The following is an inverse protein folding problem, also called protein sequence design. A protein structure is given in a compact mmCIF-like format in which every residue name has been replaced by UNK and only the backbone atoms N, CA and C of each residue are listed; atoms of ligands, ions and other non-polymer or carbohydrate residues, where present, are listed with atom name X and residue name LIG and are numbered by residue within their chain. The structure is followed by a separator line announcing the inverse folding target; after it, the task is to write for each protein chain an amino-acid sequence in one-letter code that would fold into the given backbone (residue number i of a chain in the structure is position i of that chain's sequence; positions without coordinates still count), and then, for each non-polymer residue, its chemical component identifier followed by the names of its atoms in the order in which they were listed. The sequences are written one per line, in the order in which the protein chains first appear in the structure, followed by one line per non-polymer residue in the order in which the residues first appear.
data_IF_860516809231
#
_entry.id   IF_860516809231
#
_cell.length_a   1.000
_cell.length_b   1.000
_cell.length_c   1.000
_cell.angle_alpha   90.00
_cell.angle_beta   90.00
_cell.angle_gamma   90.00
#
_symmetry.space_group_name_H-M   'P 1'
#
loop_
_entity.id
_entity.type
_entity.pdbx_description
1 polymer ?
#
# COMPACT_ATOMS: atom_id res chain seq x y z
N UNK A 1 28.38 4.68 -43.46
CA UNK A 1 28.85 4.32 -44.47
C UNK A 1 29.15 2.89 -44.97
N UNK A 2 28.76 2.20 -46.03
CA UNK A 2 29.28 0.90 -46.32
C UNK A 2 30.82 0.52 -45.59
N UNK A 3 30.35 -0.82 -44.58
CA UNK A 3 31.94 -0.43 -43.96
C UNK A 3 33.50 -1.40 -44.69
N UNK A 4 32.59 -2.34 -45.53
CA UNK A 4 33.50 -3.02 -46.37
C UNK A 4 34.07 -2.26 -47.95
N UNK A 5 33.53 -1.03 -48.17
CA UNK A 5 34.01 -0.35 -49.03
C UNK A 5 33.16 -1.19 -50.42
N UNK A 6 32.62 -2.13 -50.48
CA UNK A 6 32.03 -3.12 -51.78
C UNK A 6 31.14 -2.17 -52.32
N UNK A 7 30.81 -2.46 -53.56
CA UNK A 7 29.50 -1.33 -54.17
C UNK A 7 28.63 -2.84 -53.99
N UNK A 8 27.31 -2.02 -53.86
CA UNK A 8 25.99 -2.77 -54.04
C UNK A 8 25.20 -3.43 -55.06
N UNK A 9 24.81 -4.58 -55.28
CA UNK A 9 24.66 -5.21 -55.98
C UNK A 9 23.18 -4.85 -56.78
N UNK A 10 23.11 -4.55 -58.32
CA UNK A 10 22.14 -4.18 -59.05
C UNK A 10 20.93 -4.99 -59.00
N UNK A 11 21.20 -6.45 -58.94
CA UNK A 11 20.64 -7.24 -59.22
C UNK A 11 18.86 -6.80 -58.76
N UNK A 12 17.90 -7.41 -59.51
CA UNK A 12 16.43 -7.22 -59.18
C UNK A 12 16.38 -7.94 -58.02
N UNK A 13 16.84 -9.39 -57.67
CA UNK A 13 16.19 -10.08 -56.34
C UNK A 13 17.45 -9.44 -54.78
N UNK A 14 18.28 -8.69 -55.08
CA UNK A 14 18.62 -7.87 -53.95
C UNK A 14 18.18 -6.76 -53.83
N UNK A 15 17.66 -6.20 -54.59
CA UNK A 15 16.88 -4.73 -54.35
C UNK A 15 15.43 -5.18 -53.66
N UNK A 16 14.56 -6.25 -54.25
CA UNK A 16 13.97 -7.13 -53.65
C UNK A 16 13.48 -7.13 -52.37
N UNK A 17 14.80 -7.97 -51.84
CA UNK A 17 15.20 -8.26 -50.22
C UNK A 17 15.56 -7.07 -49.41
N UNK A 18 16.22 -6.33 -49.98
CA UNK A 18 16.27 -4.87 -49.31
C UNK A 18 14.80 -4.25 -49.43
N UNK A 19 14.02 -4.19 -49.46
CA UNK A 19 12.63 -3.47 -50.09
C UNK A 19 12.16 -4.01 -48.51
N UNK A 20 12.31 -5.39 -48.71
CA UNK A 20 11.11 -6.07 -47.94
C UNK A 20 11.73 -5.55 -46.37
N UNK A 21 13.11 -5.88 -46.13
CA UNK A 21 13.95 -5.04 -44.79
C UNK A 21 13.06 -4.04 -44.76
N UNK A 22 13.34 -2.93 -45.38
CA UNK A 22 13.20 -1.52 -45.47
C UNK A 22 11.63 -1.62 -45.15
N UNK A 23 10.37 -2.43 -45.61
CA UNK A 23 9.10 -2.08 -45.16
C UNK A 23 9.15 -2.17 -43.44
N UNK A 24 10.14 -3.69 -43.26
CA UNK A 24 10.30 -3.89 -41.08
C UNK A 24 10.76 -2.98 -40.85
N UNK A 25 11.38 -1.91 -41.31
CA UNK A 25 12.05 -0.98 -41.00
C UNK A 25 11.31 0.40 -40.97
N UNK A 26 10.28 0.47 -41.68
CA UNK A 26 9.52 1.41 -41.18
C UNK A 26 8.42 1.17 -40.66
N UNK A 27 7.94 0.10 -40.20
CA UNK A 27 7.21 -0.63 -38.94
C UNK A 27 7.69 0.09 -37.36
N UNK A 28 9.00 -0.15 -37.38
CA UNK A 28 9.93 -0.01 -36.52
C UNK A 28 10.82 0.88 -36.87
N UNK A 29 11.00 2.46 -36.67
CA UNK A 29 12.20 2.72 -37.74
C UNK A 29 13.68 2.89 -36.78
N UNK A 30 13.55 2.48 -35.65
CA UNK A 30 15.08 2.18 -34.85
C UNK A 30 15.45 0.93 -34.91
N UNK A 31 14.82 0.14 -35.90
CA UNK A 31 15.70 -1.32 -36.23
C UNK A 31 16.23 -1.29 -37.29
N UNK A 32 16.95 -2.16 -37.00
CA UNK A 32 18.15 -2.24 -38.07
C UNK A 32 18.14 -3.39 -38.71
N UNK A 33 16.76 -4.04 -39.46
CA UNK A 33 16.88 -5.43 -39.91
C UNK A 33 17.60 -5.55 -41.38
N UNK A 34 18.49 -7.04 -41.55
CA UNK A 34 19.12 -7.36 -42.08
C UNK A 34 19.31 -9.18 -42.45
N UNK A 35 19.44 -9.43 -43.70
CA UNK A 35 19.08 -11.01 -44.27
C UNK A 35 20.72 -11.65 -44.09
N UNK A 36 20.83 -12.89 -43.54
CA UNK A 36 21.86 -13.36 -43.73
C UNK A 36 22.15 -14.96 -44.51
N UNK A 37 22.99 -15.76 -44.14
CA UNK A 37 22.93 -16.89 -44.82
C UNK A 37 24.19 -17.47 -44.96
N UNK A 38 23.90 -19.23 -44.57
CA UNK A 38 25.15 -19.59 -44.75
C UNK A 38 25.55 -20.40 -45.92
N UNK A 39 26.02 -19.93 -46.70
CA UNK A 39 27.08 -20.58 -47.94
C UNK A 39 27.41 -21.97 -48.01
N UNK A 40 26.66 -22.89 -49.16
CA UNK A 40 26.80 -24.60 -48.62
C UNK A 40 28.52 -24.58 -49.14
N UNK A 41 29.32 -23.69 -49.72
CA UNK A 41 30.44 -24.23 -50.74
C UNK A 41 31.66 -24.37 -49.42
N UNK A 42 31.58 -23.15 -48.13
CA UNK A 42 32.32 -23.24 -47.70
C UNK A 42 31.86 -23.26 -45.88
N UNK A 43 30.52 -23.21 -45.68
CA UNK A 43 29.83 -23.75 -44.38
C UNK A 43 29.83 -22.44 -43.54
N UNK A 44 30.27 -21.02 -44.01
CA UNK A 44 30.33 -19.66 -43.80
C UNK A 44 29.30 -18.98 -43.86
N UNK A 45 29.05 -17.91 -42.85
CA UNK A 45 27.68 -16.96 -42.71
C UNK A 45 28.14 -15.54 -43.75
N UNK A 46 27.35 -15.41 -44.50
CA UNK A 46 27.22 -13.87 -45.72
C UNK A 46 26.56 -13.46 -45.13
N UNK A 47 26.46 -12.09 -45.16
CA UNK A 47 25.27 -11.30 -45.40
C UNK A 47 24.48 -10.96 -47.29
N UNK A 48 22.92 -11.10 -46.51
CA UNK A 48 22.40 -10.94 -47.88
C UNK A 48 22.12 -9.79 -48.28
N UNK A 49 21.26 -8.94 -47.51
CA UNK A 49 20.62 -7.80 -47.62
C UNK A 49 20.75 -7.00 -46.60
N UNK A 50 20.08 -5.49 -46.35
CA UNK A 50 20.10 -4.92 -45.57
C UNK A 50 18.78 -3.65 -45.80
N UNK A 51 18.30 -3.32 -45.00
CA UNK A 51 17.44 -2.22 -45.23
C UNK A 51 18.13 -0.94 -45.42
N UNK A 52 19.49 -0.87 -44.78
CA UNK A 52 20.07 0.52 -45.27
C UNK A 52 20.19 0.54 -46.32
N UNK A 53 20.40 -0.11 -47.62
CA UNK A 53 20.72 0.12 -49.10
C UNK A 53 19.16 1.00 -49.29
N UNK A 54 18.52 0.78 -49.12
CA UNK A 54 16.85 1.99 -49.14
C UNK A 54 16.75 3.49 -48.57
N UNK A 55 18.34 3.42 -48.29
CA UNK A 55 18.46 4.87 -47.82
C UNK A 55 19.70 5.68 -48.10
N UNK A 56 19.45 7.32 -48.73
CA UNK A 56 20.36 8.30 -49.36
C UNK A 56 21.19 8.72 -48.72
N UNK A 57 22.43 8.69 -48.75
CA UNK A 57 23.40 7.44 -49.69
C UNK A 57 23.21 6.16 -48.71
N UNK A 58 23.31 5.02 -49.34
CA UNK A 58 23.07 3.89 -49.34
C UNK A 58 24.06 3.44 -47.43
N UNK A 59 23.48 2.77 -46.48
CA UNK A 59 24.74 2.48 -45.59
C UNK A 59 23.99 0.53 -45.18
N UNK A 60 25.43 0.31 -44.50
CA UNK A 60 25.19 -0.91 -43.89
C UNK A 60 25.37 -1.82 -44.59
N UNK A 61 25.41 -3.51 -44.48
CA UNK A 61 26.13 -4.34 -45.32
C UNK A 61 25.80 -4.85 -46.78
N UNK A 62 26.33 -5.45 -47.39
CA UNK A 62 25.87 -5.54 -49.19
C UNK A 62 26.15 -7.25 -49.13
N UNK A 63 26.05 -7.42 -50.18
CA UNK A 63 25.64 -9.10 -50.19
C UNK A 63 27.33 -10.03 -50.42
N UNK A 64 27.19 -10.67 -49.66
CA UNK A 64 28.22 -11.90 -49.92
C UNK A 64 29.74 -10.97 -48.79
N UNK A 65 29.14 -10.28 -47.94
CA UNK A 65 30.14 -9.70 -47.03
C UNK A 65 30.30 -10.85 -45.85
N UNK A 66 31.53 -11.25 -45.80
CA UNK A 66 31.70 -12.16 -44.48
C UNK A 66 30.89 -11.73 -43.07
N UNK A 67 30.42 -12.88 -42.45
CA UNK A 67 29.89 -12.13 -41.25
C UNK A 67 30.79 -12.22 -39.96
N UNK A 68 31.79 -13.11 -40.36
CA UNK A 68 33.25 -13.30 -39.21
C UNK A 68 34.06 -11.89 -39.70
N UNK A 69 33.87 -10.94 -40.46
CA UNK A 69 34.80 -9.85 -40.81
C UNK A 69 34.17 -9.15 -39.57
N UNK A 70 33.00 -9.25 -39.67
CA UNK A 70 32.48 -7.49 -38.92
C UNK A 70 32.04 -8.11 -37.73
N UNK A 71 31.72 -9.13 -37.03
CA UNK A 71 30.95 -9.94 -35.77
C UNK A 71 32.08 -10.58 -35.00
N UNK A 72 31.65 -10.69 -33.61
CA UNK A 72 32.96 -10.98 -33.09
C UNK A 72 32.23 -12.72 -32.73
N UNK A 73 33.37 -13.62 -32.15
CA UNK A 73 33.10 -15.39 -32.22
C UNK A 73 31.65 -15.35 -31.63
N UNK A 74 31.06 -14.55 -30.63
CA UNK A 74 30.11 -15.32 -29.47
C UNK A 74 28.57 -14.69 -30.63
N UNK A 75 28.92 -13.34 -31.24
CA UNK A 75 28.11 -13.22 -31.72
C UNK A 75 27.97 -14.09 -33.50
N UNK A 76 28.43 -14.19 -33.74
CA UNK A 76 28.47 -14.95 -34.90
C UNK A 76 28.07 -16.37 -34.19
N UNK A 77 28.40 -17.26 -33.04
CA UNK A 77 27.72 -18.50 -32.79
C UNK A 77 26.18 -18.47 -32.83
N UNK A 78 25.66 -17.44 -32.03
CA UNK A 78 24.16 -17.40 -31.94
C UNK A 78 23.62 -16.52 -33.47
N UNK A 79 24.07 -16.18 -34.37
CA UNK A 79 23.68 -16.46 -35.63
C UNK A 79 23.67 -17.63 -36.50
N UNK A 80 24.52 -18.12 -36.15
CA UNK A 80 24.70 -19.96 -36.45
C UNK A 80 23.52 -20.56 -36.08
N UNK A 81 23.42 -20.48 -34.79
CA UNK A 81 22.11 -20.80 -33.83
C UNK A 81 20.35 -20.36 -34.54
N UNK A 82 20.46 -19.20 -34.98
CA UNK A 82 19.30 -18.00 -35.49
C UNK A 82 19.03 -18.67 -36.74
N UNK A 83 19.94 -19.67 -37.60
CA UNK A 83 19.75 -20.45 -38.54
C UNK A 83 18.62 -21.40 -38.47
N UNK A 84 18.50 -21.93 -37.43
CA UNK A 84 17.29 -23.01 -37.05
C UNK A 84 16.52 -22.17 -35.92
N UNK A 85 16.66 -21.52 -34.89
CA UNK A 85 15.27 -20.91 -34.23
C UNK A 85 15.92 -20.07 -33.71
N UNK A 86 14.34 -19.21 -33.22
CA UNK A 86 15.04 -18.09 -32.97
C UNK A 86 16.03 -17.36 -31.88
N UNK A 87 16.90 -16.76 -31.91
CA UNK A 87 17.63 -16.19 -30.69
C UNK A 87 17.77 -14.54 -30.58
N UNK A 88 18.21 -14.68 -29.37
CA UNK A 88 18.24 -13.09 -28.98
C UNK A 88 19.76 -12.71 -27.95
N UNK A 89 20.51 -11.85 -28.34
CA UNK A 89 21.70 -11.46 -28.18
C UNK A 89 21.41 -10.04 -26.67
N UNK A 90 22.45 -10.45 -25.98
CA UNK A 90 22.27 -9.86 -24.55
C UNK A 90 23.25 -8.10 -25.07
N UNK A 91 22.50 -7.16 -25.07
CA UNK A 91 23.44 -6.07 -25.17
C UNK A 91 24.98 -6.06 -25.21
N UNK A 92 25.64 -6.05 -26.48
CA UNK A 92 27.03 -5.78 -26.62
C UNK A 92 27.14 -4.80 -27.38
N UNK A 93 28.82 -4.35 -27.33
CA UNK A 93 28.94 -3.26 -28.15
C UNK A 93 30.09 -3.69 -29.74
N UNK A 94 30.04 -3.30 -30.40
CA UNK A 94 31.68 -3.30 -31.36
C UNK A 94 31.83 -1.70 -32.24
N UNK A 95 32.33 -2.10 -33.31
CA UNK A 95 32.96 -1.07 -33.53
C UNK A 95 31.74 0.08 -34.31
N UNK A 96 30.51 -0.09 -34.35
CA UNK A 96 29.48 0.66 -34.75
C UNK A 96 28.71 1.17 -33.72
N UNK A 97 29.08 0.52 -32.94
CA UNK A 97 28.08 1.14 -31.55
C UNK A 97 27.60 -0.16 -30.23
N UNK A 98 26.50 0.27 -29.68
CA UNK A 98 25.69 -0.48 -28.48
C UNK A 98 24.64 -0.91 -29.21
N UNK A 99 24.59 -2.30 -29.25
CA UNK A 99 23.13 -2.92 -30.07
C UNK A 99 22.55 -3.84 -29.38
N UNK A 100 21.11 -4.67 -28.91
CA UNK A 100 20.41 -5.26 -28.98
C UNK A 100 20.11 -6.51 -30.14
N UNK A 101 20.37 -7.31 -30.03
CA UNK A 101 19.78 -8.15 -31.38
C UNK A 101 19.22 -9.61 -31.19
N UNK A 102 18.32 -9.75 -32.05
CA UNK A 102 17.51 -11.17 -32.65
C UNK A 102 17.94 -11.69 -33.83
N UNK A 103 18.27 -13.25 -33.81
CA UNK A 103 18.37 -13.73 -35.17
C UNK A 103 17.48 -14.57 -35.26
N UNK A 104 16.14 -14.64 -36.33
CA UNK A 104 15.63 -16.05 -36.70
C UNK A 104 15.12 -16.23 -37.88
N UNK A 105 15.04 -17.78 -38.07
CA UNK A 105 15.22 -18.25 -39.51
C UNK A 105 14.27 -17.90 -40.87
N UNK A 106 14.90 -17.95 -41.46
CA UNK A 106 13.97 -17.40 -43.06
C UNK A 106 13.43 -18.70 -43.40
N UNK A 107 12.76 -19.04 -43.72
CA UNK A 107 11.99 -20.55 -44.16
C UNK A 107 11.45 -20.43 -45.60
N UNK A 108 11.66 -21.58 -46.45
CA UNK A 108 10.87 -21.63 -47.72
C UNK A 108 9.54 -22.26 -47.24
N UNK A 109 8.96 -22.65 -48.50
CA UNK A 109 7.72 -22.95 -48.90
C UNK A 109 7.33 -24.23 -48.47
N UNK A 110 8.41 -24.99 -47.97
CA UNK A 110 8.56 -26.68 -47.35
C UNK A 110 9.14 -25.94 -45.66
N UNK A 111 9.15 -25.15 -45.13
CA UNK A 111 9.27 -24.65 -43.59
C UNK A 111 11.44 -24.79 -43.26
N UNK A 112 12.26 -25.30 -44.89
CA UNK A 112 13.45 -25.28 -44.53
C UNK A 112 14.16 -24.34 -44.38
N UNK A 113 15.05 -24.03 -43.39
CA UNK A 113 16.04 -22.66 -43.31
C UNK A 113 16.72 -22.51 -44.57
N UNK A 114 16.45 -21.05 -45.43
CA UNK A 114 17.29 -20.85 -46.43
C UNK A 114 18.05 -19.56 -46.23
N UNK A 115 18.32 -18.97 -44.69
CA UNK A 115 18.44 -18.08 -44.17
C UNK A 115 18.06 -17.47 -42.98
N UNK A 116 18.76 -16.14 -42.19
CA UNK A 116 17.69 -15.90 -41.27
C UNK A 116 17.86 -14.11 -41.34
N UNK A 117 17.32 -13.66 -41.26
CA UNK A 117 16.95 -12.49 -40.70
C UNK A 117 17.61 -11.99 -39.49
N UNK A 118 18.02 -10.98 -39.20
CA UNK A 118 18.92 -10.06 -38.07
C UNK A 118 18.29 -9.13 -37.60
N UNK A 119 17.80 -8.51 -36.56
CA UNK A 119 17.46 -7.41 -36.57
C UNK A 119 18.32 -6.99 -35.32
N UNK A 120 18.79 -5.24 -35.54
CA UNK A 120 19.54 -5.10 -34.09
C UNK A 120 18.73 -3.69 -33.68
N UNK A 121 18.46 -3.37 -32.59
CA UNK A 121 17.64 -2.33 -32.08
C UNK A 121 19.27 -1.47 -31.24
N UNK A 122 19.23 0.23 -31.75
CA UNK A 122 21.00 0.67 -30.76
C UNK A 122 20.06 0.71 -29.54
N UNK A 123 20.83 0.46 -28.75
CA UNK A 123 20.97 0.56 -27.15
C UNK A 123 20.72 2.19 -26.95
N UNK A 124 20.62 3.32 -27.23
CA UNK A 124 20.53 4.53 -27.40
C UNK A 124 18.92 4.91 -27.16
N UNK A 125 18.46 3.74 -28.27
CA UNK A 125 16.85 4.17 -28.45
C UNK A 125 16.55 3.55 -26.96
N UNK A 126 17.07 2.31 -26.74
CA UNK A 126 16.74 1.37 -25.62
C UNK A 126 16.54 2.31 -24.36
N UNK A 127 17.84 3.11 -24.43
CA UNK A 127 17.88 3.96 -23.46
C UNK A 127 16.83 5.29 -23.12
N UNK A 128 17.01 5.56 -24.72
CA UNK A 128 15.99 6.85 -24.58
C UNK A 128 14.62 6.09 -23.89
N UNK A 129 13.73 5.24 -24.24
CA UNK A 129 12.72 4.58 -23.95
C UNK A 129 12.31 4.27 -22.83
N UNK A 130 13.67 3.79 -22.15
CA UNK A 130 13.32 3.93 -20.46
C UNK A 130 13.31 5.06 -19.89
N UNK A 131 14.26 6.23 -20.61
CA UNK A 131 13.94 7.33 -19.46
C UNK A 131 12.89 8.14 -19.83
N UNK A 132 11.98 7.46 -21.24
CA UNK A 132 10.96 8.64 -21.27
C UNK A 132 9.87 7.99 -20.57
N UNK A 133 9.72 6.71 -20.32
CA UNK A 133 9.12 5.51 -19.25
C UNK A 133 9.39 6.00 -17.79
N UNK A 134 10.27 6.48 -17.29
CA UNK A 134 10.53 6.62 -15.89
C UNK A 134 10.31 7.95 -15.99
N UNK A 135 10.66 8.82 -16.40
CA UNK A 135 9.71 10.19 -16.44
C UNK A 135 8.56 9.93 -16.60
N UNK A 136 7.71 9.76 -16.54
CA UNK A 136 6.22 9.68 -17.20
C UNK A 136 5.86 9.21 -15.51
N UNK A 137 6.43 8.09 -15.30
CA UNK A 137 5.95 6.90 -14.14
C UNK A 137 6.28 7.52 -13.22
N UNK A 138 7.11 8.25 -12.95
CA UNK A 138 7.38 8.99 -11.46
C UNK A 138 6.63 9.82 -11.12
N UNK A 139 6.39 10.38 -12.02
CA UNK A 139 5.20 12.04 -11.12
C UNK A 139 3.86 10.69 -10.95
N UNK A 140 3.85 9.99 -11.80
CA UNK A 140 2.19 9.09 -11.11
C UNK A 140 2.54 8.56 -9.84
N UNK A 141 3.73 7.92 -9.90
CA UNK A 141 4.12 7.03 -8.71
C UNK A 141 3.54 8.14 -7.76
N UNK A 142 4.39 9.69 -7.59
CA UNK A 142 4.52 10.72 -6.43
C UNK A 142 3.28 10.95 -6.54
N UNK A 143 2.21 11.56 -7.20
CA UNK A 143 1.32 11.80 -7.00
C UNK A 143 0.09 10.51 -6.19
N UNK A 144 0.47 9.61 -6.36
CA UNK A 144 -0.65 8.44 -5.98
C UNK A 144 -0.13 8.28 -4.63
N UNK A 145 1.15 8.14 -4.48
CA UNK A 145 1.39 8.52 -2.75
C UNK A 145 1.08 9.62 -2.06
N UNK A 146 1.38 11.09 -2.83
CA UNK A 146 0.34 11.77 -1.73
C UNK A 146 -0.82 12.17 -1.98
N UNK A 147 -1.58 11.36 -2.95
CA UNK A 147 -3.16 11.11 -2.18
C UNK A 147 -3.40 9.94 -1.58
N UNK A 148 -2.32 8.83 -1.30
CA UNK A 148 -2.40 7.72 -0.06
C UNK A 148 -2.29 8.15 1.02
N UNK A 149 -1.12 8.89 0.96
CA UNK A 149 -0.82 9.88 2.85
C UNK A 149 -1.95 10.63 3.06
N UNK A 150 -2.42 11.52 1.93
CA UNK A 150 -3.93 12.18 2.43
C UNK A 150 -4.31 11.26 2.59
N UNK A 151 -5.06 10.66 2.22
CA UNK A 151 -6.21 9.53 2.40
C UNK A 151 -6.07 9.07 3.86
N UNK A 152 -4.96 8.48 4.26
CA UNK A 152 -4.25 8.20 5.72
C UNK A 152 -4.46 9.22 6.68
N UNK A 153 -4.10 10.25 6.17
CA UNK A 153 -4.26 11.12 7.88
C UNK A 153 -5.74 11.74 8.12
N UNK A 154 -6.75 11.70 6.86
CA UNK A 154 -7.85 11.97 6.95
C UNK A 154 -9.08 10.61 7.49
N UNK A 155 -8.49 9.22 7.39
CA UNK A 155 -9.24 8.63 7.71
C UNK A 155 -9.07 8.31 9.90
N UNK A 156 -7.07 8.69 9.81
CA UNK A 156 -6.79 8.72 10.75
C UNK A 156 -7.49 10.01 11.81
N UNK A 157 -7.52 11.23 11.33
CA UNK A 157 -8.36 12.29 11.86
C UNK A 157 -9.90 11.89 12.06
N UNK A 158 -10.66 11.42 10.85
CA UNK A 158 -12.02 11.81 11.06
C UNK A 158 -12.33 10.39 12.05
N UNK A 159 -11.92 9.18 11.68
CA UNK A 159 -12.41 7.84 12.38
C UNK A 159 -11.75 7.27 13.83
N UNK A 160 -10.11 7.54 13.44
CA UNK A 160 -9.17 6.69 14.98
C UNK A 160 -9.35 7.68 15.66
N UNK A 161 -8.96 8.66 15.82
CA UNK A 161 -8.86 9.71 16.73
C UNK A 161 -10.33 9.68 17.59
N UNK A 162 -11.27 10.56 16.79
CA UNK A 162 -12.58 10.36 17.94
C UNK A 162 -13.09 8.47 18.48
N UNK A 163 -12.76 7.39 17.61
CA UNK A 163 -12.71 6.03 18.46
C UNK A 163 -11.66 6.01 19.72
N UNK A 164 -10.77 6.52 19.52
CA UNK A 164 -10.12 6.29 20.52
C UNK A 164 -10.11 7.31 21.70
N UNK A 165 -10.83 8.63 21.66
CA UNK A 165 -11.04 9.40 22.10
C UNK A 165 -12.76 8.65 23.35
N UNK A 166 -13.87 8.27 22.54
CA UNK A 166 -14.79 7.44 23.47
C UNK A 166 -14.28 6.25 24.04
N UNK A 167 -13.44 5.66 23.21
CA UNK A 167 -12.36 4.04 24.43
C UNK A 167 -12.14 4.91 25.44
N UNK A 168 -11.03 5.93 25.89
CA UNK A 168 -10.89 6.75 27.10
C UNK A 168 -11.17 6.93 27.34
N UNK A 169 -12.94 7.56 26.98
CA UNK A 169 -13.98 8.30 27.92
C UNK A 169 -15.12 6.97 28.51
N UNK A 170 -15.22 6.27 28.01
CA UNK A 170 -15.31 4.70 28.63
C UNK A 170 -15.50 4.29 29.45
N UNK A 171 -13.34 3.95 29.51
CA UNK A 171 -12.65 3.34 30.22
C UNK A 171 -12.46 4.77 32.42
N UNK A 172 -12.82 6.36 31.69
CA UNK A 172 -13.56 6.90 32.54
C UNK A 172 -14.66 6.81 33.42
N UNK A 173 -15.24 6.38 32.78
CA UNK A 173 -17.14 6.10 32.93
C UNK A 173 -16.68 5.21 33.53
N UNK A 174 -15.80 4.07 33.74
CA UNK A 174 -15.77 2.57 34.23
C UNK A 174 -15.03 2.75 35.51
N UNK A 175 -14.10 3.71 35.99
CA UNK A 175 -13.86 4.70 36.97
C UNK A 175 -14.39 5.20 37.83
N UNK A 176 -15.91 5.59 37.35
CA UNK A 176 -16.72 6.20 38.41
C UNK A 176 -16.86 7.76 37.91
N UNK A 177 -15.86 8.49 36.93
CA UNK A 177 -16.11 9.96 36.48
C UNK A 177 -17.34 10.04 35.72
N UNK A 178 -18.25 10.45 35.86
CA UNK A 178 -19.06 10.98 35.02
C UNK A 178 -19.31 12.16 34.02
N UNK A 179 -18.76 13.17 35.39
CA UNK A 179 -18.75 14.54 34.51
C UNK A 179 -17.76 14.77 33.37
N UNK A 180 -17.93 14.07 32.42
CA UNK A 180 -17.23 14.09 31.11
C UNK A 180 -18.14 14.60 29.93
N UNK A 181 -17.87 15.66 29.41
CA UNK A 181 -18.57 16.75 27.79
C UNK A 181 -17.59 15.47 26.50
N UNK A 182 -18.66 14.14 26.31
CA UNK A 182 -18.40 13.37 25.58
C UNK A 182 -18.65 14.41 24.02
N UNK A 183 -19.71 14.88 24.06
CA UNK A 183 -19.83 16.19 22.72
C UNK A 183 -18.38 16.59 22.13
N UNK A 184 -18.07 17.14 23.05
CA UNK A 184 -16.44 18.33 22.89
C UNK A 184 -15.20 16.92 22.37
N UNK A 185 -15.44 16.01 22.75
CA UNK A 185 -14.54 15.41 22.18
C UNK A 185 -14.34 15.16 20.70
N UNK A 186 -15.72 14.84 20.37
CA UNK A 186 -16.05 14.24 19.18
C UNK A 186 -16.07 15.65 18.23
N UNK A 187 -15.29 15.96 17.76
CA UNK A 187 -16.04 17.28 16.73
C UNK A 187 -15.58 16.90 15.20
N UNK A 188 -16.64 16.36 14.81
CA UNK A 188 -16.80 15.95 13.19
C UNK A 188 -17.25 16.89 12.84
N UNK A 189 -16.38 17.14 11.33
CA UNK A 189 -16.85 18.36 10.81
C UNK A 189 -18.15 18.52 9.81
N UNK A 190 -19.03 17.20 10.07
CA UNK A 190 -20.25 17.04 9.53
C UNK A 190 -20.61 15.91 10.41
N UNK A 191 -22.13 15.66 10.33
CA UNK A 191 -23.18 14.80 11.21
C UNK A 191 -23.16 13.39 10.14
N UNK A 192 -22.20 13.06 11.12
CA UNK A 192 -22.14 11.39 10.83
C UNK A 192 -22.56 10.09 11.49
N UNK A 193 -22.35 8.74 11.64
CA UNK A 193 -22.15 8.12 12.42
C UNK A 193 -21.79 8.35 13.49
N UNK A 194 -19.98 8.75 13.12
CA UNK A 194 -19.65 9.01 14.87
C UNK A 194 -20.67 10.04 15.84
N UNK A 195 -21.13 10.88 15.31
CA UNK A 195 -21.79 12.05 15.74
C UNK A 195 -22.84 11.11 16.17
N UNK A 196 -23.57 10.63 15.85
CA UNK A 196 -24.63 9.61 16.73
C UNK A 196 -24.37 8.67 17.80
N UNK A 197 -23.29 8.07 17.52
CA UNK A 197 -22.25 7.22 18.44
C UNK A 197 -22.50 8.08 19.40
N UNK A 198 -21.32 9.38 19.50
CA UNK A 198 -20.86 10.44 20.30
C UNK A 198 -22.59 11.09 21.24
N UNK A 199 -23.69 10.82 20.42
CA UNK A 199 -24.96 11.40 21.15
C UNK A 199 -25.50 10.55 22.22
N UNK A 200 -25.36 9.47 21.36
CA UNK A 200 -25.90 7.90 21.96
C UNK A 200 -24.89 7.32 23.26
N UNK A 201 -23.59 7.57 22.78
CA UNK A 201 -22.82 7.37 24.14
C UNK A 201 -23.20 8.49 25.16
N UNK A 202 -23.18 9.59 24.91
CA UNK A 202 -23.44 11.01 26.19
C UNK A 202 -24.92 10.49 27.04
N UNK A 203 -25.71 10.14 25.79
CA UNK A 203 -27.41 9.39 26.94
C UNK A 203 -26.86 8.40 27.51
N UNK A 204 -26.22 7.66 27.36
CA UNK A 204 -26.12 6.42 28.45
C UNK A 204 -25.40 6.67 29.20
N UNK A 205 -23.81 7.33 29.26
CA UNK A 205 -22.98 8.15 30.46
C UNK A 205 -24.10 8.59 31.11
N UNK A 206 -24.86 9.58 30.95
CA UNK A 206 -25.90 10.09 31.88
C UNK A 206 -26.83 9.54 33.11
N UNK A 207 -27.58 8.25 31.74
CA UNK A 207 -28.45 7.21 32.55
C UNK A 207 -27.38 6.57 33.58
N UNK A 208 -26.19 6.14 33.50
CA UNK A 208 -25.75 5.40 34.01
C UNK A 208 -25.36 6.52 35.87
N UNK A 209 -24.58 7.48 35.15
CA UNK A 209 -24.45 8.62 36.75
C UNK A 209 -25.77 8.80 37.07
N UNK A 210 -27.06 9.05 36.83
CA UNK A 210 -28.01 9.45 37.14
C UNK A 210 -28.34 7.88 38.45
N UNK A 211 -28.11 6.38 37.54
CA UNK A 211 -28.85 5.74 38.56
C UNK A 211 -27.54 4.99 39.56
N UNK A 212 -26.25 5.53 39.41
CA UNK A 212 -25.36 5.31 40.34
C UNK A 212 -25.48 6.64 41.75
N UNK A 213 -26.41 7.51 41.15
CA UNK A 213 -26.61 8.44 42.61
C UNK A 213 -27.48 8.19 43.17
N UNK A 214 -28.64 7.54 42.46
CA UNK A 214 -29.87 6.77 43.13
C UNK A 214 -29.47 5.98 43.82
N UNK A 215 -28.82 4.99 43.71
CA UNK A 215 -28.79 3.94 44.49
C UNK A 215 -27.61 3.92 45.70
N UNK A 216 -26.55 4.95 45.42
CA UNK A 216 -25.83 5.62 46.35
C UNK A 216 -27.19 6.90 47.92
N UNK A 217 -27.65 7.34 46.81
CA UNK A 217 -28.86 7.89 47.77
C UNK A 217 -29.68 7.17 48.89
N UNK A 218 -29.96 5.85 48.45
CA UNK A 218 -30.79 4.73 48.93
C UNK A 218 -30.17 4.01 49.57
N UNK A 219 -28.59 3.40 49.33
CA UNK A 219 -27.62 3.08 50.14
C UNK A 219 -27.67 3.98 51.65
N UNK A 220 -27.68 5.32 51.54
CA UNK A 220 -27.12 5.98 52.41
C UNK A 220 -28.55 6.46 53.34
N UNK A 221 -30.00 5.84 52.84
CA UNK A 221 -31.10 6.06 53.44
C UNK A 221 -30.83 4.63 54.20
N UNK A 222 -30.82 4.05 53.42
CA UNK A 222 -31.04 2.46 54.39
C UNK A 222 -29.95 2.37 55.01
N UNK A 223 -28.70 3.03 55.64
CA UNK A 223 -27.67 3.08 56.37
C UNK A 223 -28.39 3.65 57.93
N UNK A 224 -29.11 4.82 57.21
CA UNK A 224 -29.44 5.62 58.73
C UNK A 224 -30.88 5.45 58.89
N UNK A 225 -31.85 4.50 58.02
CA UNK A 225 -32.53 3.42 58.89
C UNK A 225 -32.07 2.58 60.01
N UNK A 226 -31.19 1.76 59.15
CA UNK A 226 -30.32 0.81 60.24
C UNK A 226 -29.92 1.45 61.32
N UNK A 227 -28.97 2.58 61.00
CA UNK A 227 -28.60 2.98 62.53
C UNK A 227 -29.53 3.21 63.18
N UNK A 228 -30.67 3.69 63.16
CA UNK A 228 -31.87 4.26 64.04
C UNK A 228 -32.56 2.95 64.66
N UNK A 229 -32.68 2.37 63.78
CA UNK A 229 -33.38 0.58 64.57
C UNK A 229 -32.60 0.08 65.26
N UNK A 230 -31.04 0.27 65.03
CA UNK A 230 -29.93 -0.28 66.15
C UNK A 230 -30.43 0.59 67.50
N UNK A 231 -30.40 2.12 67.50
CA UNK A 231 -30.35 2.87 68.90
C UNK A 231 -31.40 2.78 69.33
N UNK A 232 -32.85 2.29 68.63
CA UNK A 232 -34.20 1.90 69.48
C UNK A 232 -33.25 0.56 70.31
N UNK A 233 -33.11 -0.26 69.49
CA UNK A 233 -32.97 -1.65 70.27
C UNK A 233 -32.15 -1.21 71.19
N UNK A 234 -31.52 -0.58 71.16
CA UNK A 234 -30.30 -0.39 72.51
C UNK A 234 -31.11 0.54 73.22
N UNK A 235 -31.43 1.59 73.19
CA UNK A 235 -32.37 2.18 74.17
C UNK A 235 -33.18 1.06 74.77
N UNK A 236 -33.99 0.19 74.10
CA UNK A 236 -35.29 -0.89 74.49
C UNK A 236 -33.79 -1.26 75.50
N UNK A 237 -33.11 -2.43 74.86
CA UNK A 237 -32.60 -2.89 75.89
C UNK A 237 -32.07 -2.54 77.16
N UNK A 238 -31.60 -1.08 77.44
CA UNK A 238 -31.12 -0.53 78.52
C UNK A 238 -32.06 -0.15 79.33
N UNK A 239 -33.71 0.54 78.66
CA UNK A 239 -34.53 0.84 79.15
C UNK A 239 -35.56 -0.14 80.21
N UNK A 240 -35.30 -1.49 79.90
CA UNK A 240 -35.96 -3.03 79.81
C UNK A 240 -34.76 -3.40 80.94
N UNK A 241 -34.02 -3.10 81.20
CA UNK A 241 -32.52 -3.76 82.02
C UNK A 241 -32.94 -3.64 83.32
N UNK A 242 -32.69 -4.68 84.21
CA UNK A 242 -33.18 -4.77 85.52
C UNK A 242 -32.57 -3.57 86.46
N UNK A 243 -31.25 -3.21 85.79
CA UNK A 243 -30.49 -2.16 86.33
C UNK A 243 -30.56 -0.75 85.93
N UNK A 244 -31.67 -0.62 84.85
CA UNK A 244 -32.47 0.52 84.52
C UNK A 244 -33.59 0.73 86.07
N UNK A 245 -34.34 -0.27 85.60
CA UNK A 245 -35.73 -0.16 86.37
C UNK A 245 -35.05 0.04 88.00
N UNK A 246 -34.01 -0.61 88.31
CA UNK A 246 -33.44 -0.34 89.75
C UNK A 246 -33.19 1.15 89.92
N UNK A 247 -32.59 1.84 88.69
CA UNK A 247 -32.09 2.83 88.88
C UNK A 247 -33.44 4.03 89.15
N UNK A 248 -34.41 3.70 88.06
CA UNK A 248 -35.27 4.38 88.04
C UNK A 248 -36.22 4.41 89.16
N UNK A 249 -36.67 3.08 90.37
CA UNK A 249 -36.82 3.27 91.33
C UNK A 249 -35.80 4.17 92.46
N UNK A 250 -34.36 4.01 92.69
CA UNK A 250 -34.07 5.20 93.48
C UNK A 250 -34.24 6.24 92.89
N UNK A 251 -33.97 6.71 92.06
CA UNK A 251 -34.23 8.46 91.56
C UNK A 251 -35.85 8.81 92.14
N UNK A 252 -36.81 7.82 91.80
CA UNK A 252 -38.26 8.18 92.66
C UNK A 252 -38.25 8.46 93.63
N UNK A 253 -37.58 7.58 94.50
CA UNK A 253 -36.82 7.33 96.10
C UNK A 253 -36.54 9.08 96.65
N UNK A 254 -35.59 8.93 96.15
CA UNK A 254 -34.86 10.61 96.12
C UNK A 254 -35.48 11.45 95.70
N UNK A 255 -36.54 11.65 94.55
CA UNK A 255 -37.34 12.88 94.72
C UNK A 255 -38.33 12.55 95.53
N UNK A 256 -39.04 11.52 96.14
CA UNK A 256 -40.32 11.76 96.97
C UNK A 256 -39.22 12.11 98.05
N UNK A 257 -37.75 11.79 98.40
CA UNK A 257 -37.44 12.50 99.55
C UNK A 257 -36.87 14.06 100.01
N UNK A 258 -36.49 14.46 99.32
CA UNK A 258 -36.70 16.10 99.10
C UNK A 258 -37.88 16.76 98.85
N UNK A 259 -38.91 16.18 98.44
CA UNK A 259 -40.17 16.77 98.51
C UNK A 259 -40.89 16.02 99.69
N UNK A 260 -40.51 15.39 100.47
CA UNK A 260 -40.83 15.86 101.64
C UNK A 260 -40.07 16.74 103.05
N UNK A 261 -39.34 17.31 102.55
CA UNK A 261 -38.45 18.11 103.63
C UNK A 261 -38.77 19.62 102.88
N UNK A 262 -39.47 19.67 102.40
CA UNK A 262 -39.93 21.42 102.05
C UNK A 262 -41.29 21.50 102.49
N UNK A 263 -42.11 21.01 103.83
CA UNK A 263 -43.08 21.79 103.90
C UNK A 263 -42.33 22.00 105.44
N UNK A 264 -42.84 23.89 105.58
CA UNK A 264 -42.68 24.11 107.18
C UNK A 264 -43.60 24.43 107.61
N UNK A 265 -43.33 23.88 108.96
CA UNK A 265 -44.15 23.93 110.56
C UNK A 265 -44.74 25.34 110.02
#
# INVERSE_FOLDING_TARGET
ANPTGLGYPTSPLYKANAEELYHINQIVPEANPYSYFQDPADGKLYFAASAGFMVSPPIGVTYKVPVDSIVNAETYALMVEGLSTTTAQEPYTDDYGSWISSYTPILDDDGKPVGALGVDYPMTYVAQVQSDVQRRLYPVLGVSYVVLLALVLILSTSLTRPLNRLTAATKRIAAGEYDLDVRSMVHTRFPDEMYTLAESFTSMAAKVAARERSLTQEVQRLKVEIDHARREEAVKQITESDSFAELARKAAEMRRRNRGEDQPS
#
